data_IF_237571776110
#
_entry.id   IF_237571776110
#
_cell.length_a   1.000
_cell.length_b   1.000
_cell.length_c   1.000
_cell.angle_alpha   90.00
_cell.angle_beta   90.00
_cell.angle_gamma   90.00
#
_symmetry.space_group_name_H-M   'P 1'
#
loop_
_entity.id
_entity.type
_entity.pdbx_description
1 polymer ?
#
# COMPACT_ATOMS: atom_id res chain seq x y z
N UNK A 1 10.01 -3.71 20.91
CA UNK A 1 9.58 -4.14 19.04
C UNK A 1 9.37 -2.39 18.71
N UNK A 2 8.93 -2.57 17.36
CA UNK A 2 8.56 -0.94 17.15
C UNK A 2 6.88 -0.72 16.52
N UNK A 3 6.34 -0.94 17.39
CA UNK A 3 4.97 -1.15 17.40
C UNK A 3 4.11 0.08 16.63
N UNK A 4 4.61 1.55 16.81
CA UNK A 4 3.95 2.77 15.97
C UNK A 4 4.74 2.80 14.14
N UNK A 5 6.00 2.23 14.20
CA UNK A 5 5.93 1.88 12.96
C UNK A 5 5.22 0.67 12.44
N UNK A 6 5.34 -0.14 13.09
CA UNK A 6 4.40 -1.19 12.37
C UNK A 6 3.00 -0.66 12.15
N UNK A 7 2.21 -0.12 12.75
CA UNK A 7 0.79 0.51 12.85
C UNK A 7 1.16 1.56 11.48
N UNK A 8 2.16 2.31 11.31
CA UNK A 8 1.58 3.35 10.22
C UNK A 8 1.94 2.72 9.07
N UNK A 9 2.87 1.69 8.68
CA UNK A 9 2.96 0.50 7.75
C UNK A 9 0.87 0.20 7.86
N UNK A 10 0.70 -0.09 8.38
CA UNK A 10 -0.79 -1.42 8.24
C UNK A 10 -1.90 -0.19 7.66
N UNK A 11 -1.60 0.73 8.28
CA UNK A 11 -2.32 2.32 7.72
C UNK A 11 -2.34 2.52 6.51
N UNK A 12 -1.14 2.60 5.81
CA UNK A 12 -1.06 3.22 4.98
C UNK A 12 -1.36 2.14 3.86
N UNK A 13 -0.81 0.78 4.03
CA UNK A 13 -1.46 -0.50 3.27
C UNK A 13 -3.18 -0.10 3.12
N UNK A 14 -3.79 -0.10 4.00
CA UNK A 14 -5.59 -0.26 4.05
C UNK A 14 -5.37 1.17 3.53
N UNK A 15 -5.09 2.47 3.61
CA UNK A 15 -5.26 3.62 2.46
C UNK A 15 -5.01 3.68 1.15
N UNK A 16 -3.87 2.77 0.32
CA UNK A 16 -3.78 2.69 -0.81
C UNK A 16 -4.54 1.30 -1.39
N UNK A 17 -5.29 0.51 -0.51
CA UNK A 17 -5.82 -0.46 -1.20
C UNK A 17 -7.58 -0.12 -0.93
N UNK A 18 -7.97 0.72 -0.56
CA UNK A 18 -9.55 1.73 -0.62
C UNK A 18 -9.13 2.11 -1.70
N UNK A 19 -8.27 2.84 -2.07
CA UNK A 19 -8.25 3.99 -3.29
C UNK A 19 -7.98 3.40 -5.10
N UNK A 20 -6.66 2.79 -4.38
CA UNK A 20 -5.59 2.01 -5.42
C UNK A 20 -4.57 2.73 -5.33
N UNK A 21 -3.51 2.54 -6.32
CA UNK A 21 -3.51 1.63 -7.37
C UNK A 21 -4.08 -0.09 -7.16
N UNK A 22 -4.01 -0.68 -7.73
CA UNK A 22 -4.11 -2.43 -7.32
C UNK A 22 -3.28 -3.05 -8.54
N UNK A 23 -2.62 -4.35 -8.21
CA UNK A 23 -2.26 -5.22 -9.33
C UNK A 23 -3.34 -6.07 -9.78
N UNK A 24 -2.68 -6.80 -10.64
CA UNK A 24 -3.25 -7.82 -11.58
C UNK A 24 -4.22 -8.80 -10.99
N UNK A 25 -3.73 -9.02 -10.07
CA UNK A 25 -4.29 -10.42 -8.94
C UNK A 25 -5.24 -9.50 -8.33
N UNK A 26 -5.55 -8.52 -8.22
CA UNK A 26 -6.22 -7.71 -7.50
C UNK A 26 -7.54 -7.09 -8.67
N UNK A 27 -7.01 -7.48 -9.59
CA UNK A 27 -8.14 -6.80 -11.05
C UNK A 27 -7.89 -5.51 -11.64
N UNK A 28 -6.60 -5.33 -11.03
CA UNK A 28 -6.18 -4.16 -11.71
C UNK A 28 -4.93 -3.81 -12.55
N UNK A 29 -4.33 -3.09 -12.93
CA UNK A 29 -3.74 -2.67 -14.06
C UNK A 29 -2.27 -2.08 -13.90
N UNK A 30 -1.89 -1.78 -12.02
CA UNK A 30 -0.60 -1.17 -11.59
C UNK A 30 0.43 -2.41 -11.54
N UNK A 31 1.69 -1.94 -11.73
CA UNK A 31 2.77 -3.37 -11.28
C UNK A 31 3.38 -3.38 -9.56
N UNK A 32 4.25 -4.06 -9.32
CA UNK A 32 3.91 -4.41 -7.68
C UNK A 32 4.72 -3.14 -7.75
N UNK A 33 6.00 -2.46 -8.22
CA UNK A 33 6.18 -1.34 -8.02
C UNK A 33 5.41 -0.15 -8.22
N UNK A 34 4.74 0.03 -8.89
CA UNK A 34 3.69 1.20 -8.25
C UNK A 34 2.78 1.29 -7.53
N UNK A 35 2.36 -0.17 -7.06
CA UNK A 35 1.78 -0.62 -5.77
C UNK A 35 2.84 -0.16 -4.91
N UNK A 36 4.14 -0.40 -4.29
CA UNK A 36 5.15 -0.18 -3.63
C UNK A 36 5.03 1.05 -3.33
N UNK A 37 5.26 1.85 -4.69
CA UNK A 37 5.68 3.09 -4.31
C UNK A 37 4.62 4.03 -3.57
N UNK A 38 2.85 3.96 -3.59
CA UNK A 38 1.46 4.52 -3.24
C UNK A 38 2.28 3.95 -2.00
N UNK A 39 2.10 3.08 -1.55
CA UNK A 39 2.47 2.75 0.01
C UNK A 39 3.21 3.74 0.68
N UNK A 40 4.81 3.76 -0.19
CA UNK A 40 5.72 4.57 0.91
C UNK A 40 5.40 5.53 0.50
N UNK A 41 4.70 6.54 -0.05
CA UNK A 41 3.86 7.71 0.08
C UNK A 41 3.05 8.20 0.86
N UNK A 42 1.97 7.10 1.13
CA UNK A 42 0.86 7.24 2.13
C UNK A 42 1.68 6.82 4.00
N UNK A 43 2.94 6.83 3.70
CA UNK A 43 3.45 6.68 4.84
C UNK A 43 3.40 8.00 5.94
#
# INVERSE_FOLDING_TARGET
GHKDAGDAIVRAIERVLSAGPRTRDMGGKATTEELGKAIAEAL
#
